data_IF_719818267270
#
_entry.id   IF_719818267270
#
_cell.length_a   1.000
_cell.length_b   1.000
_cell.length_c   1.000
_cell.angle_alpha   90.00
_cell.angle_beta   90.00
_cell.angle_gamma   90.00
#
_symmetry.space_group_name_H-M   'P 1'
#
loop_
_entity.id
_entity.type
_entity.pdbx_description
1 polymer ?
#
# COMPACT_ATOMS: atom_id res chain seq x y z
N UNK A 1 -25.04 -12.10 -29.11
CA UNK A 1 -23.71 -12.51 -28.81
C UNK A 1 -22.88 -12.03 -29.33
N UNK A 2 -22.05 -11.98 -28.73
CA UNK A 2 -20.40 -11.45 -28.53
C UNK A 2 -19.34 -11.69 -29.75
N UNK A 3 -18.97 -10.11 -30.11
CA UNK A 3 -18.58 -10.82 -31.84
C UNK A 3 -19.49 -9.08 -32.45
N UNK A 4 -19.55 -9.03 -33.60
CA UNK A 4 -19.85 -8.13 -34.62
C UNK A 4 -21.90 -8.01 -34.31
N UNK A 5 -22.02 -7.16 -33.90
CA UNK A 5 -23.51 -6.51 -33.92
C UNK A 5 -23.97 -6.06 -35.35
N UNK A 6 -25.04 -7.00 -35.22
CA UNK A 6 -25.57 -6.69 -36.94
C UNK A 6 -25.51 -5.06 -37.28
N UNK A 7 -25.25 -4.78 -38.71
CA UNK A 7 -24.85 -3.28 -39.15
C UNK A 7 -25.92 -2.87 -38.52
N UNK A 8 -26.12 -1.98 -37.96
CA UNK A 8 -27.38 -0.67 -37.91
C UNK A 8 -26.88 0.38 -39.42
N UNK A 9 -28.09 0.17 -40.11
CA UNK A 9 -28.15 0.56 -41.35
C UNK A 9 -28.90 1.86 -41.41
N UNK A 10 -28.81 2.83 -41.65
CA UNK A 10 -28.93 4.58 -42.04
C UNK A 10 -29.02 4.69 -43.80
N UNK A 11 -30.55 4.55 -43.43
CA UNK A 11 -31.21 4.61 -44.91
C UNK A 11 -31.62 6.56 -45.32
N UNK A 12 -31.35 7.02 -45.97
CA UNK A 12 -31.49 8.43 -46.26
C UNK A 12 -32.17 8.99 -47.81
N UNK A 13 -33.54 9.04 -47.97
CA UNK A 13 -33.89 9.99 -49.72
C UNK A 13 -33.19 11.20 -49.63
N UNK A 14 -32.05 11.62 -50.35
CA UNK A 14 -32.20 12.79 -50.41
C UNK A 14 -30.86 13.69 -51.19
N UNK A 15 -31.43 14.84 -51.49
CA UNK A 15 -29.95 15.19 -51.87
C UNK A 15 -28.73 15.66 -51.02
N UNK A 16 -27.92 14.69 -51.44
CA UNK A 16 -26.29 14.96 -50.50
C UNK A 16 -25.41 16.25 -50.92
N UNK A 17 -24.99 17.19 -50.13
CA UNK A 17 -24.02 18.19 -50.36
C UNK A 17 -22.63 17.47 -50.05
N UNK A 18 -21.90 18.05 -50.20
CA UNK A 18 -20.20 17.95 -50.45
C UNK A 18 -19.93 17.89 -49.44
N UNK A 19 -20.52 17.79 -47.96
CA UNK A 19 -20.24 17.49 -46.66
C UNK A 19 -20.96 16.32 -45.85
N UNK A 20 -21.82 15.57 -46.52
CA UNK A 20 -22.91 14.61 -46.02
C UNK A 20 -24.06 15.15 -45.41
N UNK A 21 -24.55 14.57 -44.99
CA UNK A 21 -25.93 14.55 -44.04
C UNK A 21 -25.27 14.30 -43.00
N UNK A 22 -25.83 15.26 -42.32
CA UNK A 22 -25.59 15.31 -40.54
C UNK A 22 -26.89 14.60 -39.73
N UNK A 23 -26.99 13.03 -38.99
CA UNK A 23 -27.51 12.53 -38.49
C UNK A 23 -27.32 12.23 -37.16
N UNK A 24 -28.28 12.56 -36.05
CA UNK A 24 -28.54 12.59 -34.85
C UNK A 24 -29.01 11.33 -34.29
N UNK A 25 -28.34 10.27 -33.60
CA UNK A 25 -28.41 8.96 -32.87
C UNK A 25 -28.58 9.16 -31.23
N UNK A 26 -29.59 9.20 -30.65
CA UNK A 26 -29.98 8.66 -29.24
C UNK A 26 -29.55 7.48 -28.76
N UNK A 27 -28.51 7.26 -28.30
CA UNK A 27 -28.56 6.17 -27.78
C UNK A 27 -28.90 5.97 -26.26
N UNK A 28 -29.57 5.57 -25.50
CA UNK A 28 -30.33 5.69 -24.46
C UNK A 28 -29.84 5.05 -23.33
N UNK A 29 -28.91 4.11 -23.49
CA UNK A 29 -28.04 3.37 -22.86
C UNK A 29 -26.54 3.40 -22.78
N UNK A 30 -26.30 4.51 -23.14
CA UNK A 30 -25.19 4.62 -23.38
C UNK A 30 -23.99 4.29 -22.68
N UNK A 31 -24.52 4.73 -21.39
CA UNK A 31 -23.50 4.32 -20.30
C UNK A 31 -22.89 3.04 -19.84
N UNK A 32 -24.40 1.73 -20.34
CA UNK A 32 -24.09 0.74 -20.08
C UNK A 32 -23.07 0.10 -21.33
N UNK A 33 -23.52 0.98 -22.62
CA UNK A 33 -22.73 0.48 -23.63
C UNK A 33 -21.23 1.01 -23.36
N UNK A 34 -21.22 1.88 -23.08
CA UNK A 34 -19.47 2.41 -22.84
C UNK A 34 -18.86 1.07 -22.10
N UNK A 35 -19.10 0.63 -20.97
CA UNK A 35 -18.75 -0.54 -20.47
C UNK A 35 -18.53 -1.48 -21.32
N UNK A 36 -18.68 -1.89 -22.65
CA UNK A 36 -19.06 -3.12 -22.79
C UNK A 36 -17.86 -3.21 -24.80
N UNK A 37 -17.72 -1.52 -25.16
CA UNK A 37 -17.20 -1.31 -26.49
C UNK A 37 -15.69 -1.60 -26.69
N UNK A 38 -15.66 -2.05 -27.35
CA UNK A 38 -13.95 -2.56 -28.16
C UNK A 38 -13.81 -1.06 -29.11
N UNK A 39 -14.24 -1.37 -30.44
CA UNK A 39 -14.00 -0.88 -31.47
C UNK A 39 -15.07 -0.33 -32.59
N UNK A 40 -15.22 0.78 -33.15
CA UNK A 40 -16.58 0.88 -33.94
C UNK A 40 -15.58 0.48 -35.38
N UNK A 41 -16.39 -0.62 -36.33
CA UNK A 41 -16.14 -0.33 -37.63
C UNK A 41 -17.06 0.38 -38.75
N UNK A 42 -16.20 1.47 -39.33
CA UNK A 42 -17.83 2.14 -40.20
C UNK A 42 -17.71 1.76 -41.78
N UNK A 43 -18.61 1.49 -42.32
CA UNK A 43 -18.90 2.05 -43.78
C UNK A 43 -19.51 2.96 -44.42
N UNK A 44 -18.95 3.80 -45.49
CA UNK A 44 -19.34 5.54 -45.84
C UNK A 44 -20.01 5.90 -45.03
N UNK A 45 -19.60 6.00 -43.47
CA UNK A 45 -20.62 6.76 -42.49
C UNK A 45 -18.80 7.86 -41.81
N UNK A 46 -19.24 8.56 -40.87
CA UNK A 46 -17.95 8.92 -40.10
C UNK A 46 -18.65 9.50 -38.84
N UNK A 47 -18.33 9.89 -38.04
CA UNK A 47 -18.65 10.69 -36.55
C UNK A 47 -18.58 11.77 -36.78
N UNK A 48 -19.54 12.93 -36.24
CA UNK A 48 -19.31 14.64 -36.36
C UNK A 48 -19.17 15.01 -35.24
N UNK A 49 -18.84 16.20 -35.05
CA UNK A 49 -18.22 17.04 -33.75
C UNK A 49 -18.95 18.17 -33.95
N UNK A 50 -20.34 18.22 -34.07
CA UNK A 50 -21.20 19.20 -33.39
C UNK A 50 -21.44 19.32 -31.87
N UNK A 51 -21.41 21.06 -31.84
CA UNK A 51 -21.83 21.40 -30.26
C UNK A 51 -23.11 20.85 -29.83
N UNK A 52 -24.21 20.56 -30.35
CA UNK A 52 -25.07 19.74 -29.99
C UNK A 52 -25.54 18.46 -29.52
N UNK A 53 -24.24 18.02 -30.32
CA UNK A 53 -24.00 16.18 -29.85
C UNK A 53 -23.34 16.45 -28.76
N UNK A 54 -22.13 17.27 -28.43
CA UNK A 54 -21.32 17.81 -27.84
C UNK A 54 -21.75 18.06 -26.23
N UNK A 55 -23.18 18.48 -26.12
CA UNK A 55 -23.82 19.05 -25.28
C UNK A 55 -24.61 18.19 -24.77
N UNK A 56 -24.76 16.73 -25.64
CA UNK A 56 -25.46 15.58 -24.67
C UNK A 56 -25.14 14.28 -24.84
N UNK A 57 -24.36 13.67 -23.38
CA UNK A 57 -23.51 12.78 -24.08
C UNK A 57 -24.17 11.44 -24.19
N UNK A 58 -25.23 11.26 -25.03
CA UNK A 58 -26.17 10.49 -24.92
C UNK A 58 -26.31 10.59 -26.80
N UNK A 59 -26.00 11.27 -27.32
CA UNK A 59 -26.36 11.72 -28.55
C UNK A 59 -24.84 11.78 -29.65
N UNK A 60 -24.93 10.73 -30.25
CA UNK A 60 -23.89 10.77 -31.16
C UNK A 60 -24.26 11.44 -33.06
N UNK A 61 -23.31 12.19 -33.56
CA UNK A 61 -23.63 12.97 -34.95
C UNK A 61 -22.50 12.06 -35.80
N UNK A 62 -23.95 11.38 -36.80
CA UNK A 62 -23.26 10.82 -37.70
C UNK A 62 -23.21 11.01 -38.93
N UNK A 63 -22.41 11.88 -39.76
CA UNK A 63 -22.63 12.12 -41.37
C UNK A 63 -22.35 10.67 -42.50
N UNK A 64 -23.60 10.78 -42.87
CA UNK A 64 -23.92 9.83 -44.31
C UNK A 64 -23.40 10.39 -45.27
N UNK A 65 -22.48 9.75 -46.19
CA UNK A 65 -22.29 9.81 -47.61
C UNK A 65 -22.66 9.31 -48.60
N UNK A 66 -23.66 8.12 -48.62
CA UNK A 66 -24.54 7.38 -49.23
C UNK A 66 -25.80 7.33 -49.09
N UNK A 67 -26.87 6.99 -49.92
CA UNK A 67 -27.98 6.43 -49.52
C UNK A 67 -28.48 5.57 -48.30
N UNK A 68 -27.64 4.06 -48.04
CA UNK A 68 -27.31 3.65 -47.61
C UNK A 68 -26.42 3.38 -46.79
N UNK A 69 -26.02 3.62 -45.16
CA UNK A 69 -24.54 3.54 -44.74
C UNK A 69 -24.99 2.30 -43.09
N UNK A 70 -23.74 2.21 -43.07
CA UNK A 70 -23.89 0.76 -41.83
C UNK A 70 -22.53 0.87 -41.22
N UNK A 71 -23.09 1.24 -39.71
CA UNK A 71 -22.44 1.22 -38.14
C UNK A 71 -22.53 -0.42 -37.93
N UNK A 72 -21.17 -1.03 -37.62
CA UNK A 72 -20.82 -2.36 -37.12
C UNK A 72 -20.57 -1.67 -35.58
N UNK A 73 -20.83 -2.16 -34.47
CA UNK A 73 -20.25 -2.23 -33.06
C UNK A 73 -19.18 -3.31 -32.85
N UNK A 74 -18.14 -2.91 -32.59
CA UNK A 74 -17.74 -4.52 -31.53
C UNK A 74 -17.94 -4.29 -30.36
N UNK A 75 -18.12 -5.77 -29.23
CA UNK A 75 -18.34 -5.42 -27.77
C UNK A 75 -17.35 -6.42 -27.03
N UNK A 76 -16.73 -6.45 -26.04
CA UNK A 76 -15.75 -6.86 -25.26
C UNK A 76 -16.14 -7.90 -25.16
N UNK A 77 -15.43 -9.48 -25.40
CA UNK A 77 -15.94 -10.69 -24.86
C UNK A 77 -14.85 -10.60 -23.65
N UNK A 78 -14.99 -10.72 -22.63
CA UNK A 78 -14.30 -11.17 -21.60
C UNK A 78 -14.61 -12.19 -20.46
N UNK A 79 -14.28 -12.27 -19.32
CA UNK A 79 -15.01 -13.81 -18.85
C UNK A 79 -16.00 -13.95 -17.60
N UNK A 80 -16.73 -12.17 -17.38
CA UNK A 80 -17.59 -12.16 -16.36
C UNK A 80 -19.31 -12.13 -17.17
N UNK A 81 -19.72 -13.16 -16.69
CA UNK A 81 -21.00 -13.54 -16.84
C UNK A 81 -22.18 -12.00 -16.98
N UNK A 82 -22.42 -11.75 -18.20
CA UNK A 82 -23.56 -10.19 -18.39
C UNK A 82 -24.85 -11.43 -18.66
N UNK A 83 -25.73 -10.33 -17.94
CA UNK A 83 -27.46 -11.00 -18.30
C UNK A 83 -27.59 -10.41 -19.69
N UNK A 84 -28.26 -10.96 -20.25
CA UNK A 84 -28.90 -10.53 -21.76
C UNK A 84 -29.74 -9.03 -21.65
N UNK A 85 -28.96 -7.74 -22.11
CA UNK A 85 -29.22 -6.67 -21.79
C UNK A 85 -29.44 -5.76 -23.69
N UNK A 86 -30.76 -5.06 -23.26
CA UNK A 86 -31.45 -4.79 -24.73
C UNK A 86 -31.31 -2.83 -24.91
N UNK A 87 -30.22 -2.45 -26.05
CA UNK A 87 -29.90 -1.44 -26.24
C UNK A 87 -30.59 -0.84 -27.43
N UNK A 88 -31.34 0.68 -27.22
CA UNK A 88 -32.43 1.11 -27.55
C UNK A 88 -31.64 2.42 -28.12
N UNK A 89 -31.76 2.95 -29.76
CA UNK A 89 -31.80 3.69 -30.43
C UNK A 89 -32.66 4.90 -31.23
N UNK A 90 -32.13 5.67 -31.04
CA UNK A 90 -34.00 7.22 -31.63
C UNK A 90 -32.68 7.90 -32.55
N UNK A 91 -33.65 8.16 -33.92
CA UNK A 91 -33.01 9.30 -34.69
C UNK A 91 -33.98 10.43 -34.12
N UNK A 92 -32.98 11.70 -34.16
CA UNK A 92 -33.88 12.89 -33.56
C UNK A 92 -33.65 14.13 -34.54
N UNK A 93 -34.27 14.26 -35.01
CA UNK A 93 -34.94 15.77 -36.10
C UNK A 93 -34.98 17.23 -35.27
N UNK A 94 -34.87 17.48 -33.91
CA UNK A 94 -35.02 18.66 -33.67
C UNK A 94 -33.85 19.35 -33.06
N UNK A 95 -32.95 18.73 -33.82
CA UNK A 95 -31.71 19.37 -32.94
C UNK A 95 -30.82 20.09 -33.83
N UNK A 96 -30.05 21.30 -33.44
CA UNK A 96 -29.08 22.57 -34.33
C UNK A 96 -28.46 21.53 -35.31
N UNK A 97 -28.57 21.66 -36.20
CA UNK A 97 -27.67 20.61 -37.50
C UNK A 97 -28.61 19.83 -38.85
N UNK A 98 -30.14 19.61 -37.84
CA UNK A 98 -30.64 18.76 -38.52
C UNK A 98 -31.19 19.48 -39.90
N UNK A 99 -30.92 18.91 -40.50
CA UNK A 99 -31.25 18.91 -42.07
C UNK A 99 -32.01 17.68 -42.90
N UNK A 100 -32.72 17.03 -42.09
CA UNK A 100 -33.87 15.70 -42.51
C UNK A 100 -34.73 15.63 -42.05
N UNK A 101 -35.77 15.25 -42.15
CA UNK A 101 -37.37 14.46 -41.46
C UNK A 101 -36.93 12.79 -40.93
N UNK A 102 -37.51 12.90 -40.04
CA UNK A 102 -37.36 11.25 -39.09
C UNK A 102 -38.63 10.63 -39.97
N UNK A 103 -38.31 9.46 -40.53
CA UNK A 103 -39.48 8.43 -40.71
C UNK A 103 -39.81 8.11 -39.49
N UNK A 104 -41.48 8.27 -38.98
CA UNK A 104 -41.83 7.79 -38.03
C UNK A 104 -42.38 6.31 -37.83
N UNK A 105 -42.00 5.72 -38.88
CA UNK A 105 -42.29 4.21 -38.89
C UNK A 105 -40.95 3.53 -38.77
N UNK A 106 -39.77 4.34 -38.93
CA UNK A 106 -38.60 3.64 -38.92
C UNK A 106 -37.58 4.38 -38.20
N UNK A 107 -37.87 5.09 -36.88
CA UNK A 107 -37.12 5.70 -36.40
C UNK A 107 -36.59 5.48 -35.13
N UNK A 108 -37.00 4.41 -34.82
CA UNK A 108 -36.04 3.40 -33.50
C UNK A 108 -35.27 1.90 -34.16
N UNK A 109 -34.20 1.87 -33.21
CA UNK A 109 -33.73 0.08 -33.47
C UNK A 109 -33.28 -0.23 -32.31
N UNK A 110 -32.95 -0.94 -32.01
CA UNK A 110 -32.96 -1.88 -31.12
C UNK A 110 -32.17 -3.28 -31.12
N UNK A 111 -30.96 -3.73 -29.90
CA UNK A 111 -30.08 -5.04 -30.42
C UNK A 111 -30.52 -5.71 -28.65
N UNK A 112 -30.01 -6.89 -28.85
CA UNK A 112 -30.10 -6.95 -27.73
C UNK A 112 -28.34 -7.82 -27.58
N UNK A 113 -27.64 -7.43 -26.48
CA UNK A 113 -26.83 -8.16 -26.21
C UNK A 113 -26.57 -8.94 -25.14
N UNK A 114 -26.21 -10.73 -26.07
CA UNK A 114 -25.93 -12.32 -25.57
C UNK A 114 -24.46 -12.23 -25.31
N UNK A 115 -23.94 -12.32 -24.22
CA UNK A 115 -22.64 -12.80 -23.64
C UNK A 115 -22.44 -14.41 -24.91
N UNK A 116 -20.98 -14.45 -25.59
CA UNK A 116 -20.77 -15.11 -26.34
C UNK A 116 -20.03 -16.15 -26.79
N UNK A 117 -19.81 -16.43 -25.50
CA UNK A 117 -19.32 -18.11 -24.85
C UNK A 117 -19.83 -18.82 -24.31
N UNK A 118 -19.99 -20.06 -24.66
CA UNK A 118 -20.65 -21.54 -24.30
C UNK A 118 -20.16 -21.59 -22.59
N UNK A 119 -21.88 -20.97 -22.27
CA UNK A 119 -21.12 -20.43 -21.05
C UNK A 119 -22.68 -19.61 -20.53
N UNK A 120 -23.03 -19.12 -19.23
CA UNK A 120 -23.88 -18.54 -19.06
C UNK A 120 -24.55 -18.83 -17.87
N UNK A 121 -25.71 -17.70 -17.24
CA UNK A 121 -26.53 -18.56 -15.73
C UNK A 121 -26.83 -19.83 -15.82
N UNK A 122 -26.12 -20.22 -14.79
CA UNK A 122 -25.91 -22.46 -14.19
C UNK A 122 -25.61 -22.87 -15.27
N UNK A 123 -24.23 -22.90 -15.68
CA UNK A 123 -23.39 -23.33 -16.22
C UNK A 123 -22.08 -23.22 -15.96
N UNK A 124 -21.29 -24.60 -15.93
CA UNK A 124 -19.90 -24.50 -14.98
C UNK A 124 -19.92 -25.11 -13.77
N UNK A 125 -18.71 -25.37 -13.15
CA UNK A 125 -18.59 -25.35 -11.24
C UNK A 125 -19.34 -24.04 -10.76
N UNK A 126 -19.52 -24.48 -8.99
CA UNK A 126 -19.90 -23.62 -8.26
C UNK A 126 -18.20 -23.38 -7.53
N UNK A 127 -18.02 -22.21 -7.40
CA UNK A 127 -16.78 -21.37 -6.92
C UNK A 127 -17.02 -20.75 -5.41
N UNK A 128 -16.73 -20.80 -4.64
CA UNK A 128 -16.36 -19.97 -3.38
C UNK A 128 -14.88 -19.55 -2.75
N UNK A 129 -15.27 -18.45 -1.81
CA UNK A 129 -14.02 -17.95 -1.35
C UNK A 129 -14.17 -17.79 -0.12
N UNK A 130 -13.43 -17.98 1.18
CA UNK A 130 -13.19 -18.07 2.23
C UNK A 130 -11.82 -17.19 2.64
N UNK A 131 -11.69 -16.97 4.11
CA UNK A 131 -10.51 -16.48 4.35
C UNK A 131 -10.29 -17.58 5.65
N UNK A 132 -9.16 -17.50 6.35
CA UNK A 132 -8.61 -18.17 7.50
C UNK A 132 -8.92 -17.26 9.00
N UNK A 133 -8.96 -15.90 8.70
CA UNK A 133 -9.17 -14.99 9.81
C UNK A 133 -9.66 -13.46 8.90
N UNK A 134 -10.66 -13.05 9.72
CA UNK A 134 -11.12 -11.77 9.02
C UNK A 134 -11.16 -10.45 9.73
N UNK A 135 -10.13 -10.53 10.97
CA UNK A 135 -9.95 -9.80 11.68
C UNK A 135 -8.62 -9.62 11.70
N UNK A 136 -8.21 -8.59 11.66
CA UNK A 136 -6.59 -8.43 10.80
C UNK A 136 -5.99 -7.26 11.62
N UNK A 137 -4.36 -7.80 12.03
CA UNK A 137 -3.38 -6.45 12.33
C UNK A 137 -2.45 -6.55 11.46
N UNK A 138 -1.63 -5.31 11.12
CA UNK A 138 -0.75 -5.14 10.11
C UNK A 138 0.63 -6.47 10.72
N UNK A 139 1.23 -6.36 9.46
CA UNK A 139 2.30 -7.90 9.49
C UNK A 139 1.37 -9.23 9.66
N UNK A 140 0.32 -9.41 10.05
CA UNK A 140 -0.09 -10.56 10.25
C UNK A 140 -0.62 -11.44 8.82
N UNK A 141 -0.33 -12.71 8.56
CA UNK A 141 0.12 -14.01 7.67
C UNK A 141 -1.82 -13.81 7.72
N UNK A 142 -2.81 -13.87 7.06
CA UNK A 142 -3.72 -14.92 6.46
C UNK A 142 -3.92 -15.06 5.32
N UNK A 143 -5.04 -16.27 4.97
CA UNK A 143 -4.48 -17.34 4.05
C UNK A 143 -6.36 -17.24 3.28
N UNK A 144 -6.42 -16.59 2.13
CA UNK A 144 -7.49 -16.59 1.37
C UNK A 144 -8.03 -17.47 0.18
N UNK A 145 -8.58 -18.92 0.59
CA UNK A 145 -8.98 -20.02 0.45
C UNK A 145 -10.20 -19.63 -0.81
N UNK A 146 -9.82 -20.83 -2.00
CA UNK A 146 -11.13 -20.91 -3.15
C UNK A 146 -11.74 -22.24 -3.16
N UNK A 147 -12.69 -22.71 -3.43
CA UNK A 147 -13.20 -23.91 -3.49
C UNK A 147 -14.04 -23.73 -4.39
N UNK A 148 -13.88 -25.55 -5.50
CA UNK A 148 -14.26 -25.22 -6.85
C UNK A 148 -15.29 -26.40 -6.68
N UNK A 149 -16.52 -26.64 -6.71
CA UNK A 149 -17.63 -27.76 -6.80
C UNK A 149 -18.45 -27.89 -7.99
N UNK A 150 -18.91 -29.05 -7.85
CA UNK A 150 -19.51 -29.34 -9.46
C UNK A 150 -19.30 -30.76 -9.92
N UNK A 151 -19.81 -30.98 -11.32
CA UNK A 151 -19.33 -32.12 -12.19
C UNK A 151 -17.84 -31.95 -12.67
N UNK A 152 -17.00 -33.83 -12.49
CA UNK A 152 -15.95 -33.67 -12.05
C UNK A 152 -15.00 -33.03 -14.05
N UNK A 153 -15.82 -33.34 -14.61
CA UNK A 153 -15.40 -32.88 -16.22
C UNK A 153 -15.41 -31.13 -16.15
N UNK A 154 -16.07 -30.26 -14.91
CA UNK A 154 -16.02 -29.30 -14.78
C UNK A 154 -14.93 -28.28 -13.83
N UNK A 155 -14.37 -29.55 -13.31
CA UNK A 155 -13.60 -28.76 -11.96
C UNK A 155 -12.10 -28.93 -12.49
N UNK A 156 -11.73 -27.63 -12.10
CA UNK A 156 -10.40 -26.96 -12.46
C UNK A 156 -8.73 -28.19 -12.50
N UNK A 157 -8.26 -27.70 -13.15
CA UNK A 157 -6.62 -28.17 -13.37
C UNK A 157 -5.44 -28.07 -14.09
N UNK A 158 -4.45 -28.90 -13.79
CA UNK A 158 -3.38 -27.82 -14.64
C UNK A 158 -3.68 -28.06 -16.23
N UNK A 159 -4.35 -28.73 -17.01
CA UNK A 159 -4.61 -29.01 -18.18
C UNK A 159 -6.19 -28.12 -18.84
N UNK A 160 -6.89 -28.01 -17.02
CA UNK A 160 -8.46 -27.47 -18.15
C UNK A 160 -7.97 -25.71 -16.59
N UNK A 161 -6.96 -25.30 -16.33
CA UNK A 161 -7.70 -23.74 -15.32
C UNK A 161 -8.61 -23.00 -15.53
N UNK A 162 -9.08 -22.84 -14.18
CA UNK A 162 -10.29 -21.92 -14.36
C UNK A 162 -9.86 -20.43 -13.81
N UNK A 163 -9.97 -19.18 -14.64
CA UNK A 163 -9.99 -18.04 -14.08
C UNK A 163 -11.00 -17.66 -13.52
N UNK A 164 -10.51 -17.04 -12.49
CA UNK A 164 -11.80 -16.44 -11.90
C UNK A 164 -11.47 -15.05 -11.50
N UNK A 165 -12.17 -14.07 -11.30
CA UNK A 165 -12.18 -12.36 -10.68
C UNK A 165 -12.86 -12.21 -9.67
N UNK A 166 -11.90 -11.61 -8.53
CA UNK A 166 -12.18 -11.32 -7.25
C UNK A 166 -12.24 -9.87 -7.43
N UNK A 167 -13.40 -9.26 -6.61
CA UNK A 167 -13.33 -7.64 -6.66
C UNK A 167 -13.98 -7.17 -5.45
N UNK A 168 -13.17 -5.78 -5.22
CA UNK A 168 -13.87 -4.85 -4.09
C UNK A 168 -14.42 -3.79 -4.99
N UNK A 169 -15.63 -3.05 -4.18
CA UNK A 169 -15.67 -1.39 -4.30
C UNK A 169 -14.88 -0.64 -3.84
N UNK A 170 -13.76 -0.83 -3.20
CA UNK A 170 -12.87 0.03 -2.57
C UNK A 170 -11.94 0.47 -3.78
N UNK A 171 -12.01 1.30 -4.04
CA UNK A 171 -10.61 1.70 -4.79
C UNK A 171 -8.94 1.83 -4.01
N UNK A 172 -8.21 1.12 -4.52
CA UNK A 172 -6.80 0.76 -3.95
C UNK A 172 -7.21 -0.40 -2.67
N UNK A 173 -8.11 -0.85 -2.30
CA UNK A 173 -7.99 -1.73 -1.62
C UNK A 173 -6.92 -2.77 -1.34
N UNK A 174 -6.10 -3.41 -2.57
CA UNK A 174 -5.08 -4.56 -2.34
C UNK A 174 -3.93 -3.75 -1.95
N UNK A 175 -3.80 -2.18 -1.55
CA UNK A 175 -2.61 -1.86 -1.16
C UNK A 175 -2.46 -2.32 0.17
N UNK A 176 -3.77 -2.54 0.87
CA UNK A 176 -3.47 -3.04 2.25
C UNK A 176 -2.50 -4.45 2.20
N UNK A 177 -2.03 -4.92 1.16
CA UNK A 177 -1.36 -5.76 1.05
C UNK A 177 0.28 -5.99 0.88
N UNK A 178 1.09 -6.56 1.73
CA UNK A 178 2.17 -6.82 0.71
C UNK A 178 2.23 -7.81 -0.35
N UNK A 179 2.22 -7.16 -1.64
CA UNK A 179 2.04 -8.07 -2.71
C UNK A 179 3.29 -8.16 -3.46
N UNK A 180 4.31 -7.27 -3.79
CA UNK A 180 5.82 -7.35 -4.27
C UNK A 180 6.79 -6.60 -3.44
N UNK A 181 8.04 -7.06 -3.37
CA UNK A 181 9.18 -6.08 -2.89
C UNK A 181 9.73 -5.25 -3.74
N UNK A 182 10.74 -4.41 -3.58
CA UNK A 182 11.34 -3.42 -4.42
C UNK A 182 11.73 -3.62 -5.70
N UNK A 183 12.37 -5.39 -5.75
CA UNK A 183 12.71 -6.23 -7.05
C UNK A 183 11.35 -6.39 -7.70
N UNK A 184 10.36 -6.62 -7.42
CA UNK A 184 9.07 -7.07 -8.39
C UNK A 184 8.88 -8.46 -7.69
N UNK A 185 9.71 -9.14 -6.71
CA UNK A 185 9.00 -10.40 -6.30
C UNK A 185 8.07 -10.80 -5.37
N UNK A 186 7.18 -11.71 -6.02
CA UNK A 186 6.23 -11.77 -5.29
C UNK A 186 6.26 -12.44 -3.63
N UNK A 187 5.62 -11.41 -2.62
CA UNK A 187 5.45 -11.45 -1.27
C UNK A 187 4.69 -12.68 -0.61
N UNK A 188 3.41 -12.92 -1.12
CA UNK A 188 2.70 -14.05 -1.19
C UNK A 188 2.95 -15.35 -1.40
N UNK A 189 2.45 -16.36 -1.21
CA UNK A 189 2.25 -17.95 -1.97
C UNK A 189 0.85 -18.28 -2.47
N UNK A 190 1.04 -19.35 -3.04
CA UNK A 190 -0.16 -19.66 -3.92
C UNK A 190 -0.01 -21.50 -3.47
N UNK A 191 -1.04 -21.90 -3.74
CA UNK A 191 -1.54 -23.19 -3.97
C UNK A 191 -2.70 -23.86 -4.51
N UNK A 192 -2.53 -24.99 -5.24
CA UNK A 192 -3.44 -24.55 -6.32
C UNK A 192 -3.75 -23.45 -7.37
N UNK A 193 -3.14 -22.19 -7.74
CA UNK A 193 -3.20 -21.60 -8.49
C UNK A 193 -2.08 -21.28 -9.35
N UNK A 194 -2.16 -20.76 -10.43
CA UNK A 194 -0.75 -21.06 -11.37
C UNK A 194 -0.47 -19.66 -11.63
N UNK A 195 0.90 -19.86 -11.97
CA UNK A 195 1.31 -18.43 -12.09
C UNK A 195 0.83 -17.70 -10.75
N UNK A 196 1.15 -16.60 -11.61
CA UNK A 196 1.41 -15.20 -10.59
C UNK A 196 -0.33 -14.09 -10.30
N UNK A 197 -1.06 -14.17 -9.63
CA UNK A 197 -2.62 -13.19 -9.70
C UNK A 197 -2.04 -12.04 -10.60
N UNK A 198 -3.30 -11.92 -11.54
CA UNK A 198 -3.06 -10.85 -12.32
C UNK A 198 -3.86 -9.45 -12.19
N UNK A 199 -3.53 -8.20 -12.24
CA UNK A 199 -4.89 -6.91 -11.97
C UNK A 199 -5.66 -7.05 -13.02
N UNK A 200 -6.96 -6.79 -11.84
CA UNK A 200 -8.32 -6.80 -12.83
C UNK A 200 -8.69 -5.75 -13.17
N UNK A 201 -7.98 -4.35 -12.64
CA UNK A 201 -8.57 -2.91 -13.06
C UNK A 201 -7.07 -2.15 -12.55
N UNK A 202 -7.00 -1.02 -13.58
CA UNK A 202 -6.35 -0.02 -13.30
C UNK A 202 -5.82 0.84 -11.67
N UNK A 203 -6.84 0.34 -10.63
CA UNK A 203 -7.28 1.55 -9.54
C UNK A 203 -6.83 0.73 -8.27
N UNK A 204 -6.38 -0.56 -8.50
CA UNK A 204 -5.96 -1.45 -7.27
C UNK A 204 -7.16 -1.97 -6.53
N UNK A 205 -8.48 -2.36 -6.89
CA UNK A 205 -9.49 -3.29 -6.73
C UNK A 205 -10.28 -4.60 -6.75
N UNK A 206 -9.28 -5.00 -7.66
CA UNK A 206 -9.57 -6.00 -8.32
C UNK A 206 -8.22 -7.09 -8.84
N UNK A 207 -8.65 -8.42 -9.10
CA UNK A 207 -7.45 -9.23 -9.53
C UNK A 207 -7.96 -10.59 -9.58
N UNK A 208 -7.54 -11.05 -11.28
CA UNK A 208 -7.65 -12.47 -11.29
C UNK A 208 -6.63 -13.72 -11.13
N UNK A 209 -7.42 -14.69 -10.48
CA UNK A 209 -6.63 -15.79 -10.03
C UNK A 209 -7.08 -17.18 -10.99
N UNK A 210 -6.19 -17.64 -11.95
CA UNK A 210 -6.04 -19.23 -12.28
C UNK A 210 -5.95 -20.18 -11.67
N UNK A 211 -7.26 -21.03 -11.18
CA UNK A 211 -7.38 -22.16 -10.38
C UNK A 211 -6.75 -23.51 -11.34
N UNK A 212 -6.28 -24.10 -10.50
CA UNK A 212 -5.72 -25.41 -11.52
C UNK A 212 -5.80 -26.68 -10.75
N UNK A 213 -7.08 -26.59 -9.57
CA UNK A 213 -7.36 -27.26 -8.47
C UNK A 213 -8.56 -27.22 -7.64
N UNK A 214 -8.77 -28.48 -7.64
CA UNK A 214 -10.49 -27.94 -6.80
C UNK A 214 -10.32 -27.32 -5.32
N UNK A 215 -9.48 -27.06 -4.91
CA UNK A 215 -9.61 -26.49 -3.83
C UNK A 215 -7.97 -25.84 -4.13
N UNK A 216 -8.05 -24.27 -4.09
CA UNK A 216 -6.42 -23.22 -4.14
C UNK A 216 -6.36 -22.80 -2.66
N UNK A 217 -5.34 -21.79 -2.82
CA UNK A 217 -5.11 -20.67 -1.63
C UNK A 217 -4.36 -20.07 -2.03
N UNK A 218 -4.62 -18.44 -1.42
CA UNK A 218 -3.28 -17.56 -1.74
C UNK A 218 -3.37 -17.05 -0.12
N UNK A 219 -2.21 -17.13 0.14
CA UNK A 219 -1.25 -16.70 1.42
C UNK A 219 -0.87 -14.94 1.29
N UNK A 220 -0.77 -14.24 2.16
CA UNK A 220 -0.63 -12.67 2.28
C UNK A 220 -0.65 -12.27 3.55
N UNK A 221 0.08 -10.99 3.45
CA UNK A 221 0.71 -10.73 5.04
C UNK A 221 -0.15 -9.25 4.76
N UNK A 222 -1.08 -8.32 5.65
CA UNK A 222 -1.02 -7.30 6.07
C UNK A 222 0.06 -6.43 5.89
N UNK A 223 0.32 -5.27 4.98
CA UNK A 223 1.13 -4.32 4.80
C UNK A 223 1.29 -3.53 5.92
N UNK A 224 2.59 -3.24 6.45
CA UNK A 224 2.83 -2.26 7.23
C UNK A 224 3.06 -1.37 6.86
N UNK A 225 2.41 -0.11 7.12
CA UNK A 225 2.96 1.13 6.20
C UNK A 225 3.22 2.28 7.07
N UNK A 226 3.21 2.16 8.74
CA UNK A 226 3.39 3.06 9.54
C UNK A 226 2.77 3.87 10.27
N UNK A 227 2.51 5.10 10.34
CA UNK A 227 1.29 5.88 10.43
C UNK A 227 -0.05 5.32 10.86
N UNK A 228 -0.55 4.61 12.45
CA UNK A 228 -1.91 3.65 12.35
C UNK A 228 -3.19 5.10 11.60
N UNK A 229 -3.98 4.34 10.81
CA UNK A 229 -4.88 4.74 10.09
C UNK A 229 -6.44 4.54 10.55
N UNK A 230 -6.38 3.70 11.45
CA UNK A 230 -7.46 3.18 12.05
C UNK A 230 -8.00 2.15 11.94
N UNK A 231 -9.06 1.63 11.89
CA UNK A 231 -10.09 0.27 11.94
C UNK A 231 -10.29 0.67 10.61
N UNK A 232 -10.62 -0.28 9.49
CA UNK A 232 -10.57 -0.17 8.06
C UNK A 232 -11.49 -1.61 7.84
N UNK A 233 -12.31 -1.70 6.91
CA UNK A 233 -13.25 -2.45 6.27
C UNK A 233 -13.34 -2.58 4.68
N UNK A 234 -12.77 -3.83 4.28
CA UNK A 234 -12.66 -4.39 2.79
C UNK A 234 -13.80 -5.43 2.32
N UNK A 235 -14.52 -5.45 1.64
CA UNK A 235 -15.31 -6.41 0.79
C UNK A 235 -14.92 -6.82 0.19
N UNK A 236 -14.66 -8.11 -0.36
CA UNK A 236 -14.25 -8.51 -1.91
C UNK A 236 -15.03 -9.81 -1.76
N UNK A 237 -15.34 -9.61 -3.32
CA UNK A 237 -16.50 -10.50 -4.30
C UNK A 237 -15.97 -10.96 -5.01
N UNK A 238 -16.06 -12.40 -5.51
CA UNK A 238 -16.14 -13.23 -6.56
C UNK A 238 -17.22 -12.37 -7.62
N UNK A 239 -16.99 -12.33 -8.98
CA UNK A 239 -17.92 -11.89 -9.95
C UNK A 239 -18.26 -13.57 -10.42
N UNK A 240 -19.70 -13.66 -10.96
CA UNK A 240 -19.99 -14.68 -12.20
C UNK A 240 -19.44 -14.70 -13.45
N UNK A 241 -19.00 -15.93 -13.24
CA UNK A 241 -18.32 -16.13 -14.96
C UNK A 241 -18.77 -16.74 -15.90
N UNK A 242 -19.09 -16.47 -17.08
CA UNK A 242 -19.20 -17.38 -18.27
C UNK A 242 -19.65 -19.10 -17.72
N UNK A 243 -18.05 -19.37 -17.35
CA UNK A 243 -17.85 -20.86 -17.42
C UNK A 243 -17.75 -21.42 -16.05
N UNK A 244 -18.26 -20.38 -14.56
CA UNK A 244 -18.74 -20.82 -13.51
C UNK A 244 -19.60 -20.15 -12.74
N UNK A 245 -20.46 -20.49 -11.97
CA UNK A 245 -20.98 -20.00 -10.81
C UNK A 245 -20.52 -19.45 -9.15
N UNK A 246 -20.97 -18.10 -8.84
CA UNK A 246 -20.61 -17.90 -7.59
C UNK A 246 -21.17 -18.80 -6.94
N UNK A 247 -20.62 -19.46 -5.76
CA UNK A 247 -21.62 -19.89 -4.47
C UNK A 247 -22.27 -19.15 -3.64
N UNK A 248 -23.57 -18.90 -3.16
CA UNK A 248 -23.94 -17.78 -2.89
C UNK A 248 -23.78 -18.03 -1.21
N UNK A 249 -23.30 -18.86 -0.78
CA UNK A 249 -22.90 -19.47 0.40
C UNK A 249 -21.48 -18.66 0.72
N UNK A 250 -20.77 -18.33 -0.02
CA UNK A 250 -19.35 -18.36 -0.14
C UNK A 250 -18.71 -17.29 -1.01
N UNK A 251 -19.98 -16.17 -1.35
CA UNK A 251 -19.69 -15.06 -2.19
C UNK A 251 -18.94 -14.20 -2.53
N UNK A 252 -18.07 -14.01 -1.44
CA UNK A 252 -17.06 -13.02 -0.70
C UNK A 252 -17.11 -13.25 0.61
N UNK A 253 -15.75 -12.01 1.03
CA UNK A 253 -15.34 -12.06 2.03
C UNK A 253 -15.18 -10.54 2.43
N UNK A 254 -15.35 -10.30 3.80
CA UNK A 254 -14.98 -9.12 4.54
C UNK A 254 -13.75 -9.37 5.64
N UNK A 255 -13.10 -8.26 5.20
CA UNK A 255 -11.68 -8.55 5.91
C UNK A 255 -11.63 -6.87 6.71
N UNK A 256 -11.33 -6.99 8.61
CA UNK A 256 -11.30 -5.82 8.81
C UNK A 256 -9.72 -5.84 9.24
N UNK A 257 -9.14 -4.66 8.90
CA UNK A 257 -8.10 -4.17 9.52
C UNK A 257 -8.42 -3.65 10.21
N UNK A 258 -7.42 -3.78 11.81
CA UNK A 258 -7.14 -2.88 12.90
C UNK A 258 -6.19 -2.54 12.35
N UNK A 259 -5.56 -1.16 11.78
CA UNK A 259 -4.24 -0.79 11.86
C UNK A 259 -4.84 0.81 12.88
N UNK A 260 -5.36 0.66 13.95
CA UNK A 260 -5.29 1.31 15.32
C UNK A 260 -3.60 1.11 15.41
N UNK A 261 -2.71 2.35 15.56
CA UNK A 261 -1.93 2.64 15.94
C UNK A 261 -1.34 2.22 17.00
N UNK A 262 -0.91 0.92 17.80
CA UNK A 262 -0.74 0.57 19.27
C UNK A 262 -0.85 1.89 19.83
N UNK A 263 -1.73 1.72 20.71
CA UNK A 263 -2.38 3.32 21.50
C UNK A 263 -1.03 3.05 22.16
N UNK A 264 -0.66 4.88 21.82
CA UNK A 264 0.43 5.07 22.89
C UNK A 264 1.22 4.92 23.93
N UNK A 265 1.98 3.77 23.52
CA UNK A 265 2.85 3.07 24.78
C UNK A 265 2.66 3.68 25.96
N UNK A 266 1.33 3.41 27.14
CA UNK A 266 1.37 4.40 28.05
C UNK A 266 2.69 4.26 28.95
N UNK A 267 3.14 6.00 28.96
CA UNK A 267 4.15 5.95 29.33
C UNK A 267 4.58 5.26 30.38
N UNK A 268 6.28 4.73 30.64
CA UNK A 268 6.73 3.59 31.51
C UNK A 268 7.00 5.08 32.55
N UNK A 269 6.77 4.61 33.44
CA UNK A 269 6.98 5.09 34.73
C UNK A 269 7.61 4.58 36.13
N UNK A 270 9.08 4.61 36.41
CA UNK A 270 9.83 4.05 37.28
C UNK A 270 9.02 4.46 38.91
N UNK A 271 9.93 4.78 39.70
CA UNK A 271 9.27 5.15 41.24
C UNK A 271 10.22 6.33 41.44
N UNK A 272 10.09 6.54 42.56
CA UNK A 272 11.08 7.19 43.51
C UNK A 272 12.43 6.58 44.02
N UNK A 273 12.84 5.27 44.04
CA UNK A 273 14.09 4.36 43.98
C UNK A 273 14.53 3.82 42.61
N UNK A 274 15.50 3.31 42.92
CA UNK A 274 16.57 2.59 41.79
C UNK A 274 15.57 1.45 40.99
N UNK A 275 15.54 1.92 39.67
CA UNK A 275 14.59 1.10 38.60
C UNK A 275 15.27 0.24 37.92
N UNK A 276 15.02 -0.81 37.31
CA UNK A 276 15.62 -1.59 36.23
C UNK A 276 14.44 -1.13 35.42
N UNK A 277 14.84 -0.67 34.18
CA UNK A 277 14.04 -0.62 33.06
C UNK A 277 14.32 -1.10 31.51
N UNK A 278 14.08 -2.53 31.26
CA UNK A 278 14.46 -2.97 30.17
C UNK A 278 13.74 -3.63 29.46
N UNK A 279 13.44 -3.62 27.85
CA UNK A 279 12.42 -4.50 27.31
C UNK A 279 12.08 -6.00 27.91
N UNK A 280 10.94 -6.52 27.64
CA UNK A 280 10.73 -7.88 28.29
C UNK A 280 10.23 -7.99 29.61
N UNK A 281 10.78 -7.05 30.44
CA UNK A 281 10.61 -7.19 32.16
C UNK A 281 9.58 -5.98 32.69
N UNK A 282 9.84 -4.96 31.57
CA UNK A 282 8.88 -3.56 32.22
C UNK A 282 7.65 -3.89 31.30
N UNK A 283 6.51 -3.82 32.22
CA UNK A 283 4.90 -3.56 31.57
C UNK A 283 5.03 -2.70 30.68
N UNK A 284 4.62 -2.36 29.83
CA UNK A 284 4.33 -1.01 28.79
C UNK A 284 5.63 -1.01 28.27
N UNK A 285 6.94 -1.36 28.06
CA UNK A 285 8.11 -1.04 27.46
C UNK A 285 8.47 -2.10 26.52
N UNK A 286 8.52 -2.53 25.17
CA UNK A 286 8.89 -3.22 24.47
C UNK A 286 10.33 -2.77 23.81
N UNK A 287 10.76 -1.38 23.38
CA UNK A 287 11.59 -0.93 23.31
C UNK A 287 11.67 -0.06 21.99
N UNK A 288 10.52 -0.08 21.70
CA UNK A 288 9.89 0.43 20.28
C UNK A 288 9.41 1.82 20.50
N UNK A 289 9.48 2.96 20.19
CA UNK A 289 8.47 4.56 20.52
C UNK A 289 8.30 4.74 21.74
N UNK A 290 8.83 4.11 22.80
CA UNK A 290 8.62 4.39 23.85
C UNK A 290 8.55 5.84 24.68
N UNK A 291 7.69 6.15 25.63
CA UNK A 291 7.95 7.44 26.25
C UNK A 291 8.14 6.77 27.93
N UNK A 292 9.57 6.84 28.44
CA UNK A 292 9.47 6.69 29.71
C UNK A 292 10.08 7.55 30.43
N UNK A 293 9.95 7.69 32.23
CA UNK A 293 10.01 8.77 33.02
C UNK A 293 10.83 7.55 33.70
N UNK A 294 12.24 7.47 34.16
CA UNK A 294 12.80 6.48 35.36
C UNK A 294 11.86 7.06 36.75
N UNK A 295 12.34 8.35 36.99
CA UNK A 295 12.01 9.25 38.30
C UNK A 295 13.02 9.94 39.21
N UNK A 296 12.87 9.06 39.85
CA UNK A 296 14.04 9.46 41.37
C UNK A 296 14.70 8.01 41.92
N UNK A 297 16.14 8.06 42.34
CA UNK A 297 17.02 7.44 41.99
C UNK A 297 17.68 6.80 41.26
N UNK A 298 19.21 6.08 41.53
CA UNK A 298 20.06 5.25 40.44
C UNK A 298 19.75 4.74 39.43
N UNK A 299 19.11 4.70 38.38
CA UNK A 299 18.32 3.87 37.68
C UNK A 299 18.81 3.05 36.16
N UNK A 300 18.37 2.28 35.87
CA UNK A 300 19.38 1.82 34.44
C UNK A 300 18.23 1.73 33.43
N UNK A 301 18.60 2.38 32.57
CA UNK A 301 17.39 2.57 31.54
C UNK A 301 18.55 1.60 30.22
N UNK A 302 17.81 0.49 29.87
CA UNK A 302 18.43 -0.45 28.27
C UNK A 302 17.29 -0.57 27.16
N UNK A 303 18.10 -0.23 26.33
CA UNK A 303 17.43 -0.51 25.09
C UNK A 303 18.17 -1.16 24.12
N UNK A 304 19.07 -1.74 24.36
CA UNK A 304 20.22 -2.82 23.76
C UNK A 304 19.25 -3.61 22.38
N UNK A 305 18.43 -4.13 23.21
CA UNK A 305 17.66 -4.96 22.61
C UNK A 305 16.17 -4.45 21.64
N UNK A 306 15.94 -3.16 21.76
CA UNK A 306 14.92 -2.93 21.08
C UNK A 306 15.25 -2.18 19.63
N UNK A 307 14.20 -1.64 18.86
CA UNK A 307 14.02 -1.23 17.41
C UNK A 307 13.94 0.35 17.75
N UNK A 308 14.11 1.27 18.74
CA UNK A 308 14.90 2.56 19.12
C UNK A 308 13.39 3.31 18.83
N UNK A 309 13.65 4.36 18.52
CA UNK A 309 12.26 5.99 18.56
C UNK A 309 12.28 6.33 19.77
N UNK A 310 12.82 5.40 21.13
CA UNK A 310 12.45 5.90 22.32
C UNK A 310 12.92 7.00 22.95
N UNK A 311 11.80 7.80 23.96
CA UNK A 311 12.18 9.13 24.18
C UNK A 311 12.33 8.79 26.37
N UNK A 312 13.35 8.44 26.35
CA UNK A 312 14.04 8.12 27.83
C UNK A 312 14.45 9.48 28.75
N UNK A 313 13.80 9.53 29.74
CA UNK A 313 13.70 10.31 30.75
C UNK A 313 14.58 10.16 32.45
N UNK A 314 15.77 9.87 32.80
CA UNK A 314 16.74 9.54 33.87
C UNK A 314 15.75 10.18 35.49
N UNK A 315 15.80 11.65 35.00
CA UNK A 315 15.31 12.87 35.66
C UNK A 315 16.41 12.81 37.00
N UNK A 316 16.04 12.41 37.78
CA UNK A 316 16.79 12.77 39.43
C UNK A 316 17.42 11.73 39.93
N UNK A 317 18.86 11.30 39.73
CA UNK A 317 19.32 10.18 40.72
C UNK A 317 20.86 10.17 39.59
N UNK A 318 21.93 8.94 39.58
CA UNK A 318 22.94 9.12 38.92
C UNK A 318 22.64 7.95 38.42
N UNK A 319 22.02 8.08 37.24
CA UNK A 319 21.57 7.19 36.26
C UNK A 319 22.26 6.64 35.36
N UNK A 320 22.18 5.32 34.87
CA UNK A 320 22.53 4.60 33.62
C UNK A 320 21.95 4.50 32.27
N UNK A 321 22.60 4.63 31.52
CA UNK A 321 21.62 4.54 30.11
C UNK A 321 22.31 3.10 29.04
N UNK A 322 22.15 2.56 28.88
CA UNK A 322 22.69 1.55 27.36
C UNK A 322 21.75 1.69 26.27
N UNK A 323 21.82 1.98 25.42
CA UNK A 323 21.83 2.92 24.25
C UNK A 323 21.45 1.93 22.90
N UNK A 324 20.53 1.37 22.81
CA UNK A 324 20.42 0.82 21.39
C UNK A 324 20.73 1.55 19.93
N UNK A 325 19.72 1.85 18.78
CA UNK A 325 19.88 3.11 18.06
C UNK A 325 18.36 4.06 17.83
N UNK A 326 18.50 4.97 17.41
CA UNK A 326 17.48 5.82 17.25
C UNK A 326 17.17 6.25 18.29
N UNK A 327 17.69 6.73 19.22
CA UNK A 327 16.78 6.60 20.63
C UNK A 327 16.77 8.25 21.18
N UNK A 328 15.94 8.90 21.94
CA UNK A 328 16.53 10.29 22.86
C UNK A 328 16.11 10.52 24.10
N UNK A 329 17.80 10.29 24.53
CA UNK A 329 17.67 9.97 25.83
C UNK A 329 17.93 11.72 27.09
N UNK A 330 17.83 12.09 27.85
CA UNK A 330 18.08 13.18 29.21
C UNK A 330 18.04 12.28 30.17
N UNK A 331 19.72 12.71 30.91
CA UNK A 331 19.70 12.23 32.11
C UNK A 331 18.99 12.95 32.74
N UNK A 332 19.13 14.08 33.28
CA UNK A 332 18.20 14.90 34.93
C UNK A 332 18.96 15.87 35.38
N UNK A 333 18.88 15.37 36.02
CA UNK A 333 19.97 16.04 37.81
C UNK A 333 20.81 14.91 38.03
N UNK A 334 22.15 15.13 38.40
CA UNK A 334 23.06 13.77 39.14
C UNK A 334 23.87 13.23 38.24
N UNK A 335 25.07 12.50 38.27
CA UNK A 335 26.28 12.03 37.60
C UNK A 335 25.86 11.03 36.62
N UNK A 336 25.40 11.29 35.47
CA UNK A 336 24.82 10.15 34.48
C UNK A 336 25.42 9.81 33.94
N UNK A 337 25.64 8.44 33.73
CA UNK A 337 26.08 7.30 32.43
C UNK A 337 25.67 7.07 31.03
N UNK A 338 26.27 7.54 29.95
CA UNK A 338 25.03 6.74 28.64
C UNK A 338 26.70 5.42 27.96
N UNK A 339 25.74 4.76 28.04
CA UNK A 339 26.68 3.88 26.58
C UNK A 339 26.18 3.66 25.61
N UNK A 340 26.88 4.26 24.40
CA UNK A 340 26.75 3.60 23.12
C UNK A 340 26.42 2.57 22.39
N UNK A 341 25.91 1.52 22.63
CA UNK A 341 26.29 -0.05 21.90
C UNK A 341 25.16 0.28 20.58
N UNK A 342 24.33 0.78 20.12
CA UNK A 342 23.77 1.26 18.64
C UNK A 342 24.25 3.09 18.32
N UNK A 343 23.51 3.56 17.39
CA UNK A 343 23.98 4.81 16.49
C UNK A 343 22.64 5.67 16.39
N UNK A 344 22.49 6.61 16.01
CA UNK A 344 21.60 7.58 15.82
C UNK A 344 20.83 7.92 16.87
N UNK A 345 21.31 8.26 17.72
CA UNK A 345 20.44 8.50 19.60
C UNK A 345 21.15 10.27 19.08
N UNK A 346 20.28 10.60 19.89
CA UNK A 346 20.30 12.15 20.66
C UNK A 346 20.34 12.14 22.05
N UNK A 347 21.46 12.41 23.08
CA UNK A 347 21.59 12.24 24.11
C UNK A 347 21.78 14.14 24.81
N UNK A 348 21.10 14.26 25.74
CA UNK A 348 20.96 15.52 26.47
C UNK A 348 21.85 15.15 28.07
N UNK A 349 22.78 14.81 28.74
CA UNK A 349 23.18 14.64 29.97
C UNK A 349 22.33 15.30 30.75
N UNK A 350 22.68 16.57 31.46
CA UNK A 350 21.97 17.23 31.87
C UNK A 350 22.62 18.30 33.18
N UNK A 351 22.91 18.17 34.33
CA UNK A 351 23.26 18.98 35.57
C UNK A 351 24.29 18.05 35.96
N UNK A 352 24.75 18.73 36.30
CA UNK A 352 26.72 17.71 36.98
C UNK A 352 27.27 16.57 36.34
N UNK A 353 28.03 15.79 36.43
CA UNK A 353 29.28 15.47 35.67
C UNK A 353 29.31 14.28 35.12
N UNK A 354 28.30 14.29 33.79
CA UNK A 354 28.21 13.36 32.80
C UNK A 354 29.20 12.86 32.12
N UNK A 355 28.72 11.07 31.81
CA UNK A 355 29.50 10.55 30.84
C UNK A 355 29.08 9.66 29.54
N UNK A 356 29.95 10.35 28.75
CA UNK A 356 29.43 9.47 27.29
C UNK A 356 30.15 8.54 26.60
N UNK A 357 30.45 7.43 26.96
CA UNK A 357 30.85 6.16 26.77
C UNK A 357 30.79 5.97 25.05
N UNK A 358 31.73 6.45 24.35
CA UNK A 358 31.22 6.59 22.17
C UNK A 358 31.60 5.68 21.72
N UNK A 359 32.22 5.06 22.28
CA UNK A 359 32.60 3.01 22.55
C UNK A 359 32.68 2.67 23.75
N UNK A 360 32.52 1.25 23.58
CA UNK A 360 32.74 0.19 24.31
C UNK A 360 32.87 -1.25 24.01
N UNK A 361 34.47 -1.48 23.80
CA UNK A 361 34.61 -2.69 23.57
C UNK A 361 34.37 -2.96 21.94
N UNK A 362 33.76 -1.99 21.21
CA UNK A 362 32.92 -1.69 19.84
C UNK A 362 32.64 -0.53 19.21
N UNK A 363 32.67 -0.29 17.85
CA UNK A 363 32.46 0.79 17.52
C UNK A 363 30.92 0.99 16.69
N UNK A 364 30.25 1.64 17.61
CA UNK A 364 28.47 1.80 17.06
C UNK A 364 28.73 2.14 15.61
N UNK A 365 27.49 1.14 15.02
CA UNK A 365 27.37 1.37 13.23
C UNK A 365 27.20 2.87 12.82
N UNK A 366 26.72 3.82 13.73
CA UNK A 366 26.60 5.05 12.96
C UNK A 366 26.88 6.00 14.53
N UNK A 367 27.32 7.04 14.23
CA UNK A 367 27.86 8.49 15.16
C UNK A 367 26.35 8.61 15.75
N UNK A 368 26.68 8.99 17.00
CA UNK A 368 25.60 9.67 18.12
C UNK A 368 25.78 11.11 18.57
N UNK A 369 24.54 11.68 18.71
CA UNK A 369 24.94 12.72 18.81
C UNK A 369 24.59 13.77 20.43
N UNK A 370 25.38 14.06 20.94
CA UNK A 370 25.80 14.67 22.20
C UNK A 370 25.31 16.36 22.17
N UNK A 371 24.47 16.70 23.21
CA UNK A 371 24.27 18.26 22.79
C UNK A 371 24.81 18.44 24.58
N UNK A 372 24.77 19.93 24.37
CA UNK A 372 24.39 20.61 25.64
C UNK A 372 26.21 19.68 26.43
N UNK A 373 27.24 19.67 25.51
CA UNK A 373 28.70 18.94 26.53
C UNK A 373 29.29 20.11 26.81
N UNK A 374 29.21 19.76 28.15
CA UNK A 374 30.44 21.33 28.95
C UNK A 374 31.59 20.65 29.76
N UNK A 375 32.82 21.41 28.70
CA UNK A 375 33.84 20.90 28.77
C UNK A 375 34.96 20.78 30.22
N UNK A 376 35.30 20.17 30.75
CA UNK A 376 35.49 20.34 32.31
C UNK A 376 34.88 20.22 34.07
N UNK A 377 33.37 19.65 32.98
CA UNK A 377 32.18 19.15 33.86
C UNK A 377 32.39 17.74 33.61
N UNK A 378 32.08 17.54 31.69
CA UNK A 378 31.67 16.54 31.67
C UNK A 378 32.75 15.87 31.05
N UNK A 379 32.86 13.80 30.71
CA UNK A 379 33.56 13.54 30.12
C UNK A 379 32.89 12.19 29.12
N UNK A 380 33.92 12.31 28.15
CA UNK A 380 34.01 11.30 26.94
C UNK A 380 35.06 10.28 27.09
N UNK A 381 33.80 9.46 27.29
CA UNK A 381 34.81 7.96 27.71
C UNK A 381 34.61 7.22 26.21
N UNK A 382 35.96 6.08 25.93
CA UNK A 382 36.35 5.45 25.52
C UNK A 382 36.94 3.71 26.21
N UNK A 383 36.46 3.09 25.98
CA UNK A 383 36.66 1.24 26.57
C UNK A 383 36.84 0.57 25.75
N UNK A 384 37.92 -0.13 25.71
CA UNK A 384 37.78 -1.59 25.25
C UNK A 384 38.65 -1.82 23.87
N UNK A 385 38.76 -0.56 23.24
CA UNK A 385 39.74 -0.44 22.08
C UNK A 385 41.23 -0.47 22.01
N UNK A 386 42.03 -0.17 22.82
CA UNK A 386 43.11 -0.37 23.06
C UNK A 386 43.45 1.17 22.23
N UNK A 387 42.83 1.98 22.68
CA UNK A 387 43.76 3.47 21.62
C UNK A 387 43.78 4.45 23.05
N UNK A 388 44.50 5.74 22.79
CA UNK A 388 44.16 6.85 23.56
C UNK A 388 43.89 7.62 23.00
N UNK A 389 43.96 9.28 23.42
CA UNK A 389 43.85 10.24 22.86
C UNK A 389 44.18 10.96 21.41
N UNK A 390 45.45 10.38 21.21
CA UNK A 390 46.24 10.79 19.99
C UNK A 390 45.73 10.02 18.88
N UNK A 391 45.14 9.42 18.85
CA UNK A 391 44.34 8.05 17.76
C UNK A 391 43.13 8.86 17.20
N UNK A 392 42.56 9.73 18.20
CA UNK A 392 41.24 10.15 17.93
C UNK A 392 41.74 11.07 16.56
N UNK A 393 39.83 11.44 16.09
CA UNK A 393 40.17 12.07 15.22
C UNK A 393 39.02 13.18 15.52
N UNK A 394 39.91 14.68 16.18
CA UNK A 394 38.66 15.51 16.30
C UNK A 394 38.51 16.70 15.18
N UNK A 395 37.44 16.91 15.00
CA UNK A 395 37.35 17.70 13.89
C UNK A 395 35.97 18.76 13.73
N UNK A 396 36.01 20.09 13.73
CA UNK A 396 35.14 21.19 13.48
C UNK A 396 34.36 21.03 11.92
N UNK A 397 32.89 20.25 12.40
CA UNK A 397 32.06 21.08 11.16
C UNK A 397 30.83 21.86 11.46
N UNK A 398 31.25 23.07 10.42
CA UNK A 398 30.13 23.87 11.33
C UNK A 398 30.34 24.28 12.43
N UNK A 399 29.58 24.54 13.09
CA UNK A 399 29.50 24.91 14.47
C UNK A 399 29.47 23.70 15.81
N UNK A 400 29.53 22.47 15.31
CA UNK A 400 29.75 21.10 15.87
C UNK A 400 30.63 20.65 15.06
N UNK A 401 31.06 19.62 16.54
CA UNK A 401 32.83 19.21 16.37
C UNK A 401 31.98 17.76 16.19
N UNK A 402 32.83 16.83 15.45
CA UNK A 402 32.88 15.31 15.24
C UNK A 402 33.91 14.80 15.86
N UNK A 403 34.13 13.33 16.15
CA UNK A 403 35.29 12.74 16.78
C UNK A 403 34.89 11.42 15.82
N UNK A 404 35.93 11.07 15.44
CA UNK A 404 35.79 9.39 14.87
C UNK A 404 37.52 9.37 15.19
N UNK A 405 36.97 7.67 14.72
CA UNK A 405 38.48 6.98 14.95
C UNK A 405 38.91 6.38 13.24
N UNK A 406 40.16 6.71 12.68
CA UNK A 406 40.21 6.95 11.42
C UNK A 406 39.08 7.49 10.44
N UNK A 407 38.11 6.15 9.86
CA UNK A 407 37.33 6.54 9.17
C UNK A 407 35.85 6.49 9.20
N UNK A 408 36.05 6.02 10.70
CA UNK A 408 34.52 5.58 11.76
C UNK A 408 34.00 6.97 12.14
N UNK A 409 32.79 7.19 12.23
CA UNK A 409 32.66 8.02 13.05
C UNK A 409 31.70 7.59 14.59
N UNK A 410 32.57 8.37 15.74
CA UNK A 410 31.67 7.56 16.78
C UNK A 410 30.73 8.82 17.54
N UNK A 411 31.22 9.93 17.52
CA UNK A 411 30.23 10.96 17.95
C UNK A 411 30.39 12.58 17.56
N UNK A 412 29.08 13.13 17.47
CA UNK A 412 29.04 14.42 16.99
C UNK A 412 28.17 15.31 18.24
N UNK A 413 29.61 16.30 18.63
CA UNK A 413 29.15 16.98 19.63
C UNK A 413 28.34 18.32 19.05
N UNK A 414 27.20 18.27 19.54
CA UNK A 414 26.66 19.97 19.14
C UNK A 414 26.86 21.31 19.71
N UNK A 415 27.07 22.09 18.68
CA UNK A 415 27.56 23.89 19.35
C UNK A 415 28.85 23.76 20.07
N UNK A 416 29.96 22.68 20.45
CA UNK A 416 31.09 22.57 20.65
C UNK A 416 32.40 22.69 19.71
N UNK A 417 33.05 23.79 20.30
CA UNK A 417 34.25 23.80 19.26
C UNK A 417 35.35 22.91 19.43
N UNK A 418 35.69 22.29 18.60
CA UNK A 418 36.52 21.33 18.42
C UNK A 418 38.45 21.84 19.24
N UNK A 419 38.26 22.60 19.15
CA UNK A 419 39.97 23.42 19.37
C UNK A 419 39.98 23.47 21.02
N UNK A 420 38.63 23.36 21.88
CA UNK A 420 37.98 23.76 22.83
C UNK A 420 38.70 22.46 23.90
N UNK A 421 38.40 20.99 23.06
CA UNK A 421 38.55 19.70 23.81
C UNK A 421 39.94 19.64 23.76
N UNK A 422 40.45 18.53 24.92
CA UNK A 422 41.53 18.14 25.26
C UNK A 422 42.17 16.70 26.12
N UNK A 423 42.72 16.68 25.80
CA UNK A 423 43.18 15.11 26.47
C UNK A 423 42.62 15.18 27.74
N UNK A 424 42.06 16.40 28.94
CA UNK A 424 41.40 16.25 29.84
C UNK A 424 39.91 16.11 29.50
N UNK A 425 39.19 16.01 28.67
CA UNK A 425 37.31 15.80 28.24
C UNK A 425 37.39 14.66 28.23
N UNK A 426 38.47 13.63 28.09
CA UNK A 426 38.49 12.47 27.53
C UNK A 426 38.69 11.25 29.08
N UNK A 427 37.97 10.08 28.95
CA UNK A 427 38.80 9.04 29.49
C UNK A 427 38.80 7.49 28.78
N UNK A 428 39.69 7.20 28.78
CA UNK A 428 40.47 5.38 28.23
C UNK A 428 40.44 4.36 29.15
N UNK A 429 39.76 3.54 28.73
CA UNK A 429 39.76 2.29 29.85
C UNK A 429 40.10 0.89 29.47
N UNK A 430 40.54 -0.12 29.80
CA UNK A 430 40.40 -1.48 29.26
C UNK A 430 39.39 -1.71 29.00
N UNK A 431 38.32 -1.38 29.93
CA UNK A 431 36.76 -1.84 30.06
C UNK A 431 36.21 -0.95 31.12
N UNK A 432 34.66 -0.73 31.04
CA UNK A 432 34.20 -0.29 31.72
C UNK A 432 33.01 -0.84 32.20
N UNK A 433 32.83 -1.19 33.52
CA UNK A 433 31.43 -1.83 34.07
C UNK A 433 30.49 -0.80 34.17
N UNK A 434 29.25 -1.36 33.32
CA UNK A 434 27.98 -0.99 33.43
C UNK A 434 26.96 -0.97 34.43
#
# INVERSE_FOLDING_TARGET
MDGNIPPVAFDADGNYVAGGLSVFLDVKEVFELANQFDTFIETNLTFGSSEAAASQPNIFELILFEETSELTITIFDDIIEEQPFTYNFELVDDLEGSDYIVNPDANTGSFVLEDGLPGGPGVGPDVGVSVTESELFEGEEFTVNFTVTGDAADIPSEENPLTVLVSSDTPGALGEFALFDENGTPLFSTEGIAGVPTPGDGIGSSFFVDLIAPTASLTLEVFDDGPGEGVETFDFGLANGEVYEVDPDNAGVTLTIDDTSSELDPPVFGSLGADVIEPVITPGFDGFNDLVFAGAGDDLLETSDGDGGNRLYGQSGDDTFVLGSNDRAFGGSGDDRFFFLGGDNTITGGQDMDQFWIANADIPPAANTITYFESGEDVIGVAGLDIGFDDLGITQQGDDTLISLGNDELAKLLGVTASDLTAADFAFADSVTI
#
